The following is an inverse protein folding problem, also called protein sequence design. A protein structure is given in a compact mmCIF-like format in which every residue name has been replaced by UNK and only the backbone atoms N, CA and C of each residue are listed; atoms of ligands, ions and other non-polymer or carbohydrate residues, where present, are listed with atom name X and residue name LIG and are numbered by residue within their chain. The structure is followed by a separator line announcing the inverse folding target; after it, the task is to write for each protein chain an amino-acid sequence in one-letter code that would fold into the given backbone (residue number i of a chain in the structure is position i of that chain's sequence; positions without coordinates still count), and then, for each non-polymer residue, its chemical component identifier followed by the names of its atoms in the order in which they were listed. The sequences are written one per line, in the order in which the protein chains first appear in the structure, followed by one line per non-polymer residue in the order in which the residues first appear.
data_IF_470886171889
#
_entry.id   IF_470886171889
#
_cell.length_a   1.000
_cell.length_b   1.000
_cell.length_c   1.000
_cell.angle_alpha   90.00
_cell.angle_beta   90.00
_cell.angle_gamma   90.00
#
_symmetry.space_group_name_H-M   'P 1'
#
loop_
_entity.id
_entity.type
_entity.pdbx_description
1 polymer ?
#
# COMPACT_ATOMS: atom_id res chain seq x y z
N UNK A 1 86.81 18.05 11.91
CA UNK A 1 87.28 18.30 13.68
C UNK A 1 85.97 17.51 14.38
N UNK A 2 86.40 16.60 14.94
CA UNK A 2 85.97 16.80 16.65
C UNK A 2 85.05 16.30 16.92
N UNK A 3 84.67 15.34 17.46
CA UNK A 3 85.35 14.35 18.97
C UNK A 3 84.53 13.66 19.74
N UNK A 4 85.15 12.38 19.73
CA UNK A 4 85.33 11.84 20.70
C UNK A 4 83.97 11.61 21.64
N UNK A 5 82.79 10.74 22.04
CA UNK A 5 83.79 9.64 23.16
C UNK A 5 83.01 8.11 23.60
N UNK A 6 83.55 7.09 22.95
CA UNK A 6 82.92 5.79 23.37
C UNK A 6 83.11 6.05 24.95
N UNK A 7 81.71 5.98 25.16
CA UNK A 7 81.47 4.86 26.62
C UNK A 7 80.14 4.90 27.38
N UNK A 8 79.47 3.78 27.35
CA UNK A 8 79.55 2.71 28.70
C UNK A 8 78.75 1.67 28.69
N UNK A 9 78.49 -0.06 28.93
CA UNK A 9 77.83 -0.51 29.48
C UNK A 9 76.70 -0.83 28.73
N UNK A 10 76.84 -2.35 28.39
CA UNK A 10 75.30 -3.18 28.39
C UNK A 10 74.85 -3.72 29.97
N UNK A 11 73.70 -3.59 30.24
CA UNK A 11 73.83 -4.53 30.78
C UNK A 11 72.02 -5.43 30.37
N UNK A 12 72.47 -6.84 30.37
CA UNK A 12 71.39 -7.85 30.55
C UNK A 12 69.94 -7.87 29.57
N UNK A 13 69.95 -8.69 28.83
CA UNK A 13 68.38 -9.27 28.27
C UNK A 13 67.70 -9.78 29.94
N UNK A 14 66.79 -9.59 29.95
CA UNK A 14 65.58 -10.17 30.99
C UNK A 14 64.10 -10.01 30.50
N UNK A 15 64.23 -11.33 29.54
CA UNK A 15 63.15 -12.58 29.63
C UNK A 15 61.79 -12.05 29.55
N UNK A 16 60.91 -12.49 28.72
CA UNK A 16 59.59 -12.43 28.68
C UNK A 16 58.57 -11.08 28.74
N UNK A 17 58.53 -11.22 27.72
CA UNK A 17 57.05 -11.40 26.97
C UNK A 17 57.04 -11.19 25.24
N UNK A 18 56.65 -12.36 24.71
CA UNK A 18 55.88 -12.35 23.54
C UNK A 18 54.21 -12.08 23.99
N UNK A 19 54.30 -10.98 23.08
CA UNK A 19 52.35 -10.18 22.46
C UNK A 19 52.62 -10.57 21.60
N UNK A 20 51.39 -11.71 21.28
CA UNK A 20 51.24 -12.08 19.57
C UNK A 20 50.30 -10.20 19.16
N UNK A 21 50.45 -10.16 18.13
CA UNK A 21 49.91 -9.34 17.84
C UNK A 21 48.79 -9.64 16.66
N UNK A 22 47.41 -9.86 17.23
CA UNK A 22 46.29 -10.36 16.82
C UNK A 22 45.55 -9.27 15.49
N UNK A 23 45.71 -9.40 14.31
CA UNK A 23 45.55 -8.49 13.49
C UNK A 23 43.79 -8.67 12.93
N UNK A 24 43.26 -8.23 14.06
CA UNK A 24 41.66 -8.53 13.44
C UNK A 24 40.81 -6.92 12.00
N UNK A 25 40.94 -7.99 11.06
CA UNK A 25 40.58 -7.87 10.49
C UNK A 25 38.96 -7.75 9.73
N UNK A 26 38.27 -6.43 10.32
CA UNK A 26 37.06 -6.22 10.04
C UNK A 26 36.41 -5.94 8.97
N UNK A 27 36.18 -7.01 8.16
CA UNK A 27 35.13 -6.73 6.75
C UNK A 27 34.07 -6.51 7.19
N UNK A 28 33.06 -5.52 7.26
CA UNK A 28 31.79 -4.79 6.94
C UNK A 28 31.39 -5.01 5.56
N UNK A 29 31.11 -6.65 5.38
CA UNK A 29 29.65 -6.72 4.36
C UNK A 29 28.58 -6.06 4.82
N UNK A 30 28.27 -4.78 4.18
CA UNK A 30 26.94 -3.95 4.13
C UNK A 30 26.00 -4.42 2.80
N UNK A 31 25.30 -5.57 3.42
CA UNK A 31 24.69 -6.30 2.58
C UNK A 31 23.51 -5.48 2.86
N UNK A 32 22.96 -5.27 1.35
CA UNK A 32 21.95 -4.18 0.80
C UNK A 32 20.61 -5.15 1.02
N UNK A 33 20.20 -5.79 1.55
CA UNK A 33 18.54 -6.57 1.51
C UNK A 33 17.61 -5.95 0.98
N UNK A 34 17.62 -5.84 0.00
CA UNK A 34 16.53 -5.24 -1.05
C UNK A 34 15.31 -6.43 0.00
N UNK A 35 14.72 -5.23 0.42
CA UNK A 35 13.71 -5.89 1.00
C UNK A 35 12.11 -5.47 -0.12
N UNK A 36 12.13 -7.05 -0.47
CA UNK A 36 11.02 -7.39 -1.38
C UNK A 36 9.25 -6.92 -0.98
N UNK A 37 8.95 -6.04 0.10
CA UNK A 37 8.08 -6.00 0.48
C UNK A 37 7.23 -6.65 -1.11
N UNK A 38 5.89 -7.33 -0.58
CA UNK A 38 5.20 -7.70 -1.61
C UNK A 38 4.29 -6.20 -1.86
N UNK A 39 4.02 -6.22 -3.15
CA UNK A 39 3.35 -5.19 -3.67
C UNK A 39 2.35 -5.43 -2.71
N UNK A 40 1.04 -4.93 -1.79
CA UNK A 40 -0.08 -4.88 -1.23
C UNK A 40 -0.83 -4.78 -2.38
N UNK A 41 -1.15 -6.37 -2.87
CA UNK A 41 -2.25 -6.91 -3.76
C UNK A 41 -3.70 -6.59 -2.88
N UNK A 42 -4.28 -5.83 -3.63
CA UNK A 42 -5.70 -5.51 -2.78
C UNK A 42 -6.50 -7.28 -2.69
N UNK A 43 -6.63 -7.58 -1.21
CA UNK A 43 -7.82 -8.85 -0.76
C UNK A 43 -8.85 -8.57 -1.42
N UNK A 44 -9.50 -9.32 -1.94
CA UNK A 44 -10.67 -9.46 -2.73
C UNK A 44 -11.31 -10.67 -1.59
N UNK A 45 -12.29 -10.03 -1.13
CA UNK A 45 -13.27 -11.07 -0.12
C UNK A 45 -14.51 -11.54 -0.49
N UNK A 46 -14.70 -12.69 -0.46
CA UNK A 46 -16.23 -13.51 -1.01
C UNK A 46 -17.50 -12.84 -0.39
N UNK A 47 -17.05 -12.31 0.51
CA UNK A 47 -18.64 -11.84 1.24
C UNK A 47 -17.95 -10.40 2.50
N UNK A 48 -19.11 -9.51 2.74
CA UNK A 48 -19.01 -8.21 3.17
C UNK A 48 -19.22 -8.51 5.07
N UNK A 49 -18.48 -8.42 5.73
CA UNK A 49 -18.86 -8.76 7.05
C UNK A 49 -17.89 -7.89 7.75
N UNK A 50 -17.52 -6.22 7.41
CA UNK A 50 -17.05 -5.40 7.49
C UNK A 50 -18.07 -4.11 8.02
N UNK A 51 -17.43 -3.21 8.76
CA UNK A 51 -18.31 -1.25 9.08
C UNK A 51 -18.38 -1.07 7.31
N UNK A 52 -19.69 -0.61 6.81
CA UNK A 52 -19.74 0.12 6.26
C UNK A 52 -20.42 -0.90 5.10
N UNK A 53 -20.58 -2.08 5.25
CA UNK A 53 -20.81 -2.69 3.92
C UNK A 53 -22.58 -2.73 3.65
N UNK A 54 -23.27 -2.23 5.05
CA UNK A 54 -25.01 -1.79 4.86
C UNK A 54 -25.20 -0.77 4.05
N UNK A 55 -24.47 0.21 4.54
CA UNK A 55 -24.00 1.60 3.45
C UNK A 55 -24.01 1.48 1.75
N UNK A 56 -22.81 0.65 1.80
CA UNK A 56 -22.53 0.19 0.53
C UNK A 56 -23.57 -0.07 -0.20
N UNK A 57 -24.08 -1.73 0.33
CA UNK A 57 -25.40 -2.20 -0.39
C UNK A 57 -26.63 -1.11 -0.23
N UNK A 58 -26.86 -0.41 0.51
CA UNK A 58 -27.88 0.98 0.50
C UNK A 58 -27.61 1.99 -0.30
N UNK A 59 -26.49 1.95 -0.80
CA UNK A 59 -25.70 3.42 -1.89
C UNK A 59 -25.98 1.98 -3.13
N UNK A 60 -25.72 0.90 -4.10
CA UNK A 60 -25.81 -0.15 -4.57
C UNK A 60 -27.18 0.18 -4.96
N UNK A 61 -28.43 -0.16 -3.68
CA UNK A 61 -30.05 -0.28 -4.24
C UNK A 61 -30.38 1.39 -5.01
N UNK A 62 -29.70 3.01 -4.50
CA UNK A 62 -30.16 3.59 -4.90
C UNK A 62 -29.51 3.70 -6.48
N UNK A 63 -28.01 3.58 -6.29
CA UNK A 63 -27.28 3.63 -7.93
C UNK A 63 -28.27 2.59 -8.91
N UNK A 64 -28.62 1.46 -8.51
CA UNK A 64 -29.58 0.85 -9.02
C UNK A 64 -30.72 1.37 -9.58
N UNK A 65 -31.47 2.05 -8.66
CA UNK A 65 -32.98 2.96 -9.06
C UNK A 65 -32.22 3.89 -9.83
N UNK A 66 -31.06 4.69 -9.91
CA UNK A 66 -30.80 5.46 -10.94
C UNK A 66 -30.45 4.77 -12.43
N UNK A 67 -30.21 3.46 -12.07
CA UNK A 67 -30.12 2.64 -13.53
C UNK A 67 -28.61 2.78 -13.75
N UNK A 68 -27.54 2.76 -12.33
CA UNK A 68 -26.09 2.76 -13.11
C UNK A 68 -25.37 3.92 -13.95
N UNK A 69 -25.81 4.70 -13.72
CA UNK A 69 -24.96 6.13 -14.70
C UNK A 69 -23.68 5.67 -15.07
N UNK A 70 -23.06 5.55 -16.32
CA UNK A 70 -21.79 5.34 -16.59
C UNK A 70 -21.00 6.42 -17.12
N UNK A 71 -21.86 7.61 -17.32
CA UNK A 71 -20.80 8.78 -17.35
C UNK A 71 -20.33 8.90 -16.03
N UNK A 72 -19.01 9.85 -16.22
CA UNK A 72 -18.66 10.47 -14.80
C UNK A 72 -19.48 11.62 -14.47
N UNK A 73 -20.15 11.76 -13.35
CA UNK A 73 -20.29 13.01 -12.75
C UNK A 73 -21.49 12.72 -11.17
N UNK A 74 -22.12 14.09 -11.48
CA UNK A 74 -22.89 14.34 -9.86
C UNK A 74 -24.33 13.87 -10.56
N UNK A 75 -24.61 13.32 -9.47
CA UNK A 75 -26.32 13.11 -9.52
C UNK A 75 -27.02 12.83 -8.52
N UNK A 76 -28.01 13.79 -8.37
CA UNK A 76 -28.90 14.28 -6.94
C UNK A 76 -29.30 12.64 -6.12
N UNK A 77 -29.30 12.84 -5.31
CA UNK A 77 -29.71 11.97 -4.21
C UNK A 77 -30.85 12.05 -3.44
N UNK A 78 -31.61 10.90 -2.80
CA UNK A 78 -32.58 10.96 -2.18
C UNK A 78 -32.80 11.84 -1.10
N UNK A 79 -31.69 11.55 -0.12
CA UNK A 79 -31.85 13.08 0.73
C UNK A 79 -31.52 14.50 0.71
N UNK A 80 -31.16 14.68 -0.84
CA UNK A 80 -31.02 16.43 -1.24
C UNK A 80 -29.64 16.40 -1.51
N UNK A 81 -28.96 15.58 -1.16
CA UNK A 81 -27.32 15.68 -1.33
C UNK A 81 -27.28 15.31 -2.62
N UNK A 82 -26.23 15.20 -3.17
CA UNK A 82 -25.83 14.24 -4.84
C UNK A 82 -24.20 13.01 -4.09
N UNK A 83 -24.42 12.32 -5.03
CA UNK A 83 -23.01 11.08 -4.98
C UNK A 83 -22.70 10.64 -6.79
N UNK A 84 -21.31 10.54 -6.90
CA UNK A 84 -20.91 11.16 -8.24
C UNK A 84 -20.34 9.49 -8.58
N UNK A 85 -21.18 8.98 -9.95
CA UNK A 85 -20.77 8.17 -10.84
C UNK A 85 -19.29 8.72 -11.20
N UNK A 86 -18.17 7.65 -11.04
CA UNK A 86 -17.14 7.55 -11.30
C UNK A 86 -16.16 7.16 -12.50
N UNK A 87 -17.58 6.76 -13.52
CA UNK A 87 -17.43 5.83 -14.66
C UNK A 87 -16.73 4.77 -14.69
N UNK A 88 -16.21 4.41 -15.52
CA UNK A 88 -15.35 2.94 -15.94
C UNK A 88 -14.28 2.89 -14.82
N UNK A 89 -14.28 1.31 -13.89
CA UNK A 89 -13.23 0.76 -13.32
C UNK A 89 -11.99 0.06 -13.91
N UNK A 90 -11.04 0.28 -14.46
CA UNK A 90 -10.28 -0.45 -15.50
C UNK A 90 -9.74 -1.31 -14.83
N UNK A 91 -9.85 -2.07 -13.43
CA UNK A 91 -9.51 -3.05 -12.73
C UNK A 91 -7.94 -3.24 -13.11
N UNK A 92 -6.98 -2.20 -13.47
CA UNK A 92 -5.87 -2.39 -13.98
C UNK A 92 -4.58 -3.36 -13.18
N UNK A 93 -4.85 -3.53 -11.89
CA UNK A 93 -4.32 -4.18 -10.86
C UNK A 93 -4.85 -5.72 -10.62
N UNK A 94 -5.13 -6.35 -11.69
CA UNK A 94 -5.76 -6.90 -12.19
C UNK A 94 -6.89 -7.88 -10.59
N UNK A 95 -7.18 -7.37 -9.94
CA UNK A 95 -7.40 -7.70 -8.69
C UNK A 95 -9.18 -8.46 -8.68
N UNK A 96 -10.03 -7.87 -9.64
CA UNK A 96 -11.80 -8.38 -9.68
C UNK A 96 -10.93 -9.29 -11.36
N UNK A 97 -12.36 -10.20 -11.32
CA UNK A 97 -12.05 -10.86 -12.46
C UNK A 97 -11.46 -9.99 -14.01
N UNK A 98 -11.15 -10.52 -14.64
CA UNK A 98 -10.45 -10.27 -15.68
C UNK A 98 -11.13 -10.54 -16.85
N UNK A 99 -11.60 -9.47 -18.19
CA UNK A 99 -12.46 -9.66 -19.21
C UNK A 99 -14.12 -8.79 -18.94
N UNK A 100 -14.07 -8.60 -17.95
CA UNK A 100 -15.71 -7.91 -17.82
C UNK A 100 -15.06 -6.22 -17.73
N UNK A 101 -16.28 -5.53 -17.98
CA UNK A 101 -16.27 -3.91 -17.73
C UNK A 101 -17.36 -3.88 -16.07
N UNK A 102 -16.75 -2.90 -15.64
CA UNK A 102 -16.50 -2.42 -14.33
C UNK A 102 -17.22 -1.32 -13.66
N UNK A 103 -17.84 -0.41 -13.42
CA UNK A 103 -18.05 0.81 -12.80
C UNK A 103 -18.20 1.25 -11.29
N UNK A 104 -17.50 2.40 -11.44
CA UNK A 104 -17.51 2.71 -9.76
C UNK A 104 -18.12 3.84 -9.17
N UNK A 105 -18.90 3.80 -8.14
CA UNK A 105 -19.59 4.68 -7.70
C UNK A 105 -19.60 5.14 -6.28
N UNK A 106 -19.71 6.17 -5.90
CA UNK A 106 -19.55 6.42 -4.43
C UNK A 106 -20.40 5.68 -3.61
N UNK A 107 -20.25 5.43 -2.10
CA UNK A 107 -21.03 5.12 -1.29
C UNK A 107 -21.67 5.89 -0.36
N UNK A 108 -21.38 7.17 0.30
CA UNK A 108 -21.69 8.22 0.82
C UNK A 108 -22.54 9.79 0.21
N UNK A 109 -23.36 10.04 0.15
CA UNK A 109 -23.69 11.31 -0.66
C UNK A 109 -23.34 11.90 0.58
N UNK A 110 -23.03 13.47 -0.20
CA UNK A 110 -22.58 14.45 0.48
C UNK A 110 -22.96 15.83 -0.63
N UNK A 111 -22.64 17.06 -0.09
CA UNK A 111 -23.05 18.57 -0.64
C UNK A 111 -22.11 17.83 -2.30
N UNK A 112 -23.13 18.67 -3.16
CA UNK A 112 -23.09 18.11 -4.25
C UNK A 112 -21.69 19.54 -5.17
N UNK A 113 -20.98 18.69 -5.74
CA UNK A 113 -19.17 18.78 -5.97
C UNK A 113 -18.61 19.41 -5.05
N UNK A 114 -18.89 18.78 -3.58
CA UNK A 114 -17.91 18.18 -2.66
C UNK A 114 -16.94 17.28 -2.91
N UNK A 115 -15.10 16.94 -2.31
CA UNK A 115 -14.55 16.80 -2.46
C UNK A 115 -14.67 14.79 -1.90
N UNK A 116 -15.03 13.77 -3.13
CA UNK A 116 -15.05 12.67 -2.65
C UNK A 116 -14.26 11.75 -1.89
N UNK A 117 -14.76 10.70 -1.25
CA UNK A 117 -14.14 9.89 0.17
C UNK A 117 -13.20 8.69 -0.74
N UNK A 118 -13.22 7.87 0.08
CA UNK A 118 -12.36 6.79 -0.62
C UNK A 118 -13.48 5.04 -0.73
N UNK A 119 -14.41 5.60 0.29
CA UNK A 119 -15.56 4.34 -0.05
C UNK A 119 -16.21 4.21 -1.72
N UNK A 120 -15.98 3.41 -1.87
CA UNK A 120 -17.11 2.90 -3.00
C UNK A 120 -17.32 1.61 -3.49
N UNK A 121 -18.55 2.04 -3.90
CA UNK A 121 -18.60 0.48 -4.53
C UNK A 121 -18.00 0.43 -6.25
N UNK A 122 -17.99 -0.77 -6.22
CA UNK A 122 -17.31 -1.21 -7.99
C UNK A 122 -18.87 -2.27 -8.68
N UNK A 123 -19.36 -2.36 -9.54
CA UNK A 123 -20.48 -3.30 -10.19
C UNK A 123 -19.96 -3.56 -11.46
N UNK A 124 -19.94 -5.11 -11.66
CA UNK A 124 -19.40 -5.44 -12.78
C UNK A 124 -20.65 -5.54 -13.49
N UNK A 125 -20.73 -4.72 -14.67
CA UNK A 125 -21.65 -4.39 -15.97
C UNK A 125 -22.06 -5.67 -16.65
N UNK A 126 -21.38 -6.77 -16.55
CA UNK A 126 -21.36 -8.55 -17.63
C UNK A 126 -22.49 -8.73 -16.06
N UNK A 127 -22.35 -9.03 -14.81
CA UNK A 127 -23.22 -9.88 -14.22
C UNK A 127 -23.42 -9.39 -12.88
N UNK A 128 -23.71 -8.24 -12.67
CA UNK A 128 -24.46 -7.67 -11.41
C UNK A 128 -23.71 -8.12 -10.54
N UNK A 129 -22.00 -8.64 -10.45
CA UNK A 129 -21.66 -8.52 -9.05
C UNK A 129 -21.19 -7.71 -8.72
N UNK A 130 -21.25 -7.43 -7.11
CA UNK A 130 -21.12 -5.84 -6.40
C UNK A 130 -20.10 -6.00 -5.35
N UNK A 131 -18.96 -5.03 -5.64
CA UNK A 131 -18.03 -5.14 -4.19
C UNK A 131 -18.05 -3.96 -3.53
N UNK A 132 -17.57 -3.93 -2.28
CA UNK A 132 -17.40 -3.13 -1.41
C UNK A 132 -16.27 -2.70 -1.33
N UNK A 133 -15.28 -1.62 -1.92
CA UNK A 133 -14.07 -1.23 -1.48
C UNK A 133 -13.90 0.21 -0.20
N UNK A 134 -13.72 -0.24 0.89
CA UNK A 134 -13.68 0.71 2.10
C UNK A 134 -12.37 1.90 1.75
N UNK A 135 -11.32 1.50 1.45
CA UNK A 135 -10.37 2.30 0.99
C UNK A 135 -9.55 2.19 -0.31
N UNK A 136 -10.52 3.05 -1.38
CA UNK A 136 -10.36 3.89 -2.64
C UNK A 136 -9.39 2.23 -3.61
N UNK A 137 -10.20 1.44 -3.45
CA UNK A 137 -9.84 0.27 -4.70
C UNK A 137 -8.00 -0.58 -3.67
N UNK A 138 -8.00 -0.36 -2.43
CA UNK A 138 -6.83 -1.09 -1.52
C UNK A 138 -7.37 -2.94 -1.20
N UNK A 139 -8.78 -2.67 -0.86
CA UNK A 139 -9.50 -4.43 -0.57
C UNK A 139 -10.98 -4.34 -1.55
N UNK A 140 -11.06 -5.19 -1.56
CA UNK A 140 -12.69 -5.76 -1.88
C UNK A 140 -13.24 -6.54 -1.33
N UNK A 141 -14.70 -6.27 -0.62
CA UNK A 141 -15.55 -6.77 -0.18
C UNK A 141 -17.23 -7.38 -1.23
N UNK A 142 -17.12 -8.55 -1.25
CA UNK A 142 -18.45 -8.86 -2.13
C UNK A 142 -19.82 -8.57 -1.05
N UNK A 143 -20.64 -7.78 -2.24
CA UNK A 143 -21.76 -7.52 -1.05
C UNK A 143 -22.71 -8.88 -1.12
#
# INVERSE_FOLDING_TARGET
MEGSLLTLRRPRLSWAKRSAVLIATIASVLGVSAVNSPAANAAVYSSCSINGCSDAASANSTWSDLGYPTARGWYDWPDGECSYAGGEFYNNDGQLPSGDTFYEYDVYPRACGAHRDAYRIVVDSNTGVVWYSPNHYTDFYQL
#
